data_IF_886671743885
#
_entry.id   IF_886671743885
#
_cell.length_a   1.000
_cell.length_b   1.000
_cell.length_c   1.000
_cell.angle_alpha   90.00
_cell.angle_beta   90.00
_cell.angle_gamma   90.00
#
_symmetry.space_group_name_H-M   'P 1'
#
loop_
_entity.id
_entity.type
_entity.pdbx_description
1 polymer ?
#
# COMPACT_ATOMS: atom_id res chain seq x y z
N UNK A 1 27.47 -19.95 -26.50
CA UNK A 1 27.32 -20.67 -27.64
C UNK A 1 25.49 -20.50 -27.03
N UNK A 2 25.32 -19.14 -28.17
CA UNK A 2 24.21 -18.49 -27.41
C UNK A 2 22.80 -18.71 -28.50
N UNK A 3 22.16 -20.27 -27.74
CA UNK A 3 20.91 -20.14 -27.99
C UNK A 3 19.79 -19.32 -27.58
N UNK A 4 19.48 -18.34 -28.56
CA UNK A 4 18.65 -17.60 -28.39
C UNK A 4 17.21 -18.23 -29.07
N UNK A 5 16.50 -17.56 -27.82
CA UNK A 5 15.06 -18.42 -27.79
C UNK A 5 14.05 -17.64 -28.83
N UNK A 6 13.27 -18.11 -29.69
CA UNK A 6 12.50 -17.39 -30.61
C UNK A 6 11.97 -16.28 -29.58
N UNK A 7 10.82 -14.91 -30.13
CA UNK A 7 10.47 -14.02 -29.58
C UNK A 7 9.13 -14.97 -28.69
N UNK A 8 8.62 -15.15 -29.54
CA UNK A 8 7.30 -16.38 -28.79
C UNK A 8 7.32 -17.54 -28.10
N UNK A 9 8.43 -17.82 -28.29
CA UNK A 9 8.61 -18.74 -27.08
C UNK A 9 9.30 -18.50 -25.99
N UNK A 10 9.61 -17.15 -25.77
CA UNK A 10 10.09 -16.53 -24.93
C UNK A 10 8.91 -16.14 -23.82
N UNK A 11 7.89 -15.34 -24.89
CA UNK A 11 6.60 -14.50 -24.11
C UNK A 11 6.05 -15.87 -23.49
N UNK A 12 5.99 -16.83 -24.33
CA UNK A 12 5.19 -18.30 -23.49
C UNK A 12 5.91 -18.92 -22.40
N UNK A 13 7.09 -18.94 -22.65
CA UNK A 13 7.51 -19.52 -21.20
C UNK A 13 7.46 -18.11 -20.13
N UNK A 14 7.67 -17.46 -20.08
CA UNK A 14 7.74 -16.52 -18.85
C UNK A 14 6.20 -16.57 -18.48
N UNK A 15 5.15 -16.49 -19.49
CA UNK A 15 3.48 -16.53 -18.94
C UNK A 15 3.53 -18.14 -18.64
N UNK A 16 4.23 -18.94 -18.57
CA UNK A 16 4.24 -19.67 -18.00
C UNK A 16 4.75 -20.55 -16.82
N UNK A 17 5.96 -19.50 -16.54
CA UNK A 17 6.69 -19.42 -15.41
C UNK A 17 6.14 -18.19 -14.07
N UNK A 18 5.24 -17.30 -14.42
CA UNK A 18 4.31 -16.31 -14.00
C UNK A 18 2.89 -17.06 -13.63
N UNK A 19 2.70 -18.28 -14.16
CA UNK A 19 1.19 -19.29 -13.65
C UNK A 19 1.76 -20.01 -12.86
N UNK A 20 3.06 -20.48 -12.77
CA UNK A 20 3.54 -21.57 -11.93
C UNK A 20 3.65 -20.61 -10.57
N UNK A 21 4.19 -19.83 -10.44
CA UNK A 21 3.99 -18.37 -9.34
C UNK A 21 3.35 -18.67 -8.70
N UNK A 22 1.85 -18.41 -9.27
CA UNK A 22 0.87 -17.76 -8.59
C UNK A 22 0.04 -19.57 -7.74
N UNK A 23 0.76 -20.47 -8.37
CA UNK A 23 0.19 -21.43 -7.86
C UNK A 23 0.71 -21.71 -6.31
N UNK A 24 0.08 -21.79 -5.20
CA UNK A 24 0.24 -22.25 -3.64
C UNK A 24 0.98 -23.92 -3.61
N UNK A 25 0.00 -24.36 -4.39
CA UNK A 25 0.49 -25.95 -4.48
C UNK A 25 1.85 -26.63 -4.57
N UNK A 26 2.33 -25.66 -5.62
CA UNK A 26 3.76 -26.12 -5.87
C UNK A 26 4.88 -25.00 -5.23
N UNK A 27 4.34 -23.55 -4.97
CA UNK A 27 5.50 -22.43 -4.13
C UNK A 27 5.51 -22.61 -2.74
N UNK A 28 4.31 -23.79 -2.05
CA UNK A 28 4.21 -24.26 -0.77
C UNK A 28 5.61 -24.73 -0.25
N UNK A 29 6.60 -25.20 -1.15
CA UNK A 29 7.91 -25.62 -1.30
C UNK A 29 8.99 -24.02 -1.46
N UNK A 30 9.84 -24.58 -0.38
CA UNK A 30 10.61 -22.81 -0.08
C UNK A 30 11.85 -23.30 -1.94
N UNK A 31 12.10 -24.22 -2.02
CA UNK A 31 12.95 -24.80 -2.82
C UNK A 31 12.50 -24.02 -4.38
N UNK A 32 11.58 -24.62 -4.84
CA UNK A 32 10.42 -24.62 -5.31
C UNK A 32 10.36 -22.93 -5.73
N UNK A 33 9.94 -21.98 -5.05
CA UNK A 33 9.55 -20.82 -4.81
C UNK A 33 11.15 -19.71 -5.02
N UNK A 34 12.10 -20.70 -4.40
CA UNK A 34 13.28 -19.84 -4.60
C UNK A 34 13.60 -20.04 -6.24
N UNK A 35 13.69 -21.01 -6.77
CA UNK A 35 14.15 -21.82 -8.19
C UNK A 35 12.86 -20.57 -9.15
N UNK A 36 12.03 -20.83 -9.22
CA UNK A 36 10.95 -19.88 -9.82
C UNK A 36 11.30 -18.43 -9.81
N UNK A 37 11.68 -18.10 -8.60
CA UNK A 37 12.61 -15.91 -8.60
C UNK A 37 13.07 -16.17 -9.45
N UNK A 38 13.99 -16.98 -9.58
CA UNK A 38 15.77 -17.17 -9.93
C UNK A 38 15.22 -16.99 -11.49
N UNK A 39 14.60 -18.08 -12.02
CA UNK A 39 14.11 -18.33 -13.54
C UNK A 39 13.62 -17.00 -13.98
N UNK A 40 12.27 -16.90 -13.00
CA UNK A 40 11.70 -15.34 -13.63
C UNK A 40 13.06 -14.15 -13.39
N UNK A 41 13.39 -13.78 -13.10
CA UNK A 41 14.38 -13.13 -12.69
C UNK A 41 15.17 -12.60 -14.22
N UNK A 42 15.73 -14.27 -14.61
CA UNK A 42 16.53 -14.44 -15.33
C UNK A 42 15.90 -14.32 -17.28
N UNK A 43 14.73 -14.50 -17.18
CA UNK A 43 13.82 -14.77 -18.00
C UNK A 43 13.41 -13.44 -18.63
N UNK A 44 13.15 -12.67 -17.31
CA UNK A 44 12.55 -11.25 -17.79
C UNK A 44 14.05 -10.29 -17.81
N UNK A 45 15.51 -10.67 -17.65
CA UNK A 45 16.30 -10.08 -17.88
C UNK A 45 16.01 -8.75 -18.95
N UNK A 46 16.84 -7.94 -19.32
CA UNK A 46 16.94 -6.98 -20.78
C UNK A 46 17.90 -7.84 -21.62
N UNK A 47 18.83 -8.69 -21.31
CA UNK A 47 19.56 -9.09 -21.96
C UNK A 47 19.30 -10.33 -22.53
N UNK A 48 18.12 -11.33 -22.33
CA UNK A 48 17.74 -12.13 -22.36
C UNK A 48 17.00 -11.25 -24.06
N UNK A 49 16.72 -10.38 -24.58
CA UNK A 49 15.93 -10.01 -25.21
C UNK A 49 16.77 -9.39 -26.28
N UNK A 50 17.63 -10.24 -27.29
CA UNK A 50 17.84 -10.69 -28.37
C UNK A 50 16.95 -10.20 -29.72
N UNK A 51 17.31 -8.80 -30.17
CA UNK A 51 16.30 -8.26 -31.54
C UNK A 51 14.90 -7.46 -31.48
N UNK A 52 14.60 -7.41 -30.25
CA UNK A 52 13.51 -7.20 -30.18
C UNK A 52 13.24 -6.28 -28.63
N UNK A 53 12.87 -5.02 -28.92
CA UNK A 53 12.43 -4.17 -27.56
C UNK A 53 11.80 -5.05 -26.34
N UNK A 54 12.92 -4.99 -25.14
CA UNK A 54 12.48 -5.61 -23.73
C UNK A 54 11.16 -5.02 -23.46
N UNK A 55 10.85 -3.59 -23.54
CA UNK A 55 9.72 -3.04 -22.94
C UNK A 55 8.51 -3.79 -23.38
N UNK A 56 8.56 -3.59 -24.90
CA UNK A 56 7.18 -4.14 -25.64
C UNK A 56 6.94 -5.54 -25.65
N UNK A 57 8.10 -6.70 -25.03
CA UNK A 57 7.60 -8.33 -24.95
C UNK A 57 7.14 -7.75 -23.40
N UNK A 58 7.95 -7.17 -22.64
CA UNK A 58 7.40 -7.79 -21.42
C UNK A 58 6.34 -6.95 -21.12
N UNK A 59 5.62 -5.76 -21.99
CA UNK A 59 4.45 -5.25 -21.98
C UNK A 59 3.46 -6.08 -22.40
N UNK A 60 3.58 -7.05 -23.69
CA UNK A 60 2.50 -8.16 -24.03
C UNK A 60 2.29 -9.30 -22.88
N UNK A 61 3.59 -9.83 -22.23
CA UNK A 61 3.27 -10.79 -21.54
C UNK A 61 2.46 -10.21 -20.22
N UNK A 62 2.74 -9.12 -19.57
CA UNK A 62 1.86 -8.27 -18.62
C UNK A 62 0.74 -8.03 -18.63
N UNK A 63 0.15 -7.40 -19.90
CA UNK A 63 -0.92 -7.28 -20.62
C UNK A 63 -1.87 -9.39 -20.87
N UNK A 64 -1.32 -9.87 -21.50
CA UNK A 64 -1.66 -11.08 -21.40
C UNK A 64 -1.79 -11.89 -19.91
N UNK A 65 -1.13 -11.71 -19.30
CA UNK A 65 -0.96 -11.92 -17.81
C UNK A 65 -2.05 -11.55 -16.88
N UNK A 66 -2.24 -10.13 -16.68
CA UNK A 66 -3.38 -9.37 -16.41
C UNK A 66 -5.07 -9.63 -17.13
N UNK A 67 -5.03 -9.75 -18.18
CA UNK A 67 -6.48 -10.70 -18.55
C UNK A 67 -6.60 -11.92 -18.50
N UNK A 68 -5.75 -13.02 -18.04
CA UNK A 68 -5.74 -14.10 -17.86
C UNK A 68 -5.92 -14.36 -16.22
N UNK A 69 -5.51 -13.78 -15.80
CA UNK A 69 -5.62 -13.87 -13.96
C UNK A 69 -6.45 -12.93 -13.09
N UNK A 70 -7.56 -13.44 -13.09
CA UNK A 70 -9.10 -12.14 -12.24
C UNK A 70 -9.04 -12.41 -11.04
N UNK A 71 -8.64 -13.40 -10.30
CA UNK A 71 -8.60 -13.27 -9.14
C UNK A 71 -7.55 -12.68 -8.28
N UNK A 72 -7.90 -12.02 -7.55
CA UNK A 72 -6.76 -10.69 -6.80
C UNK A 72 -5.52 -11.08 -5.93
N UNK A 73 -6.56 -12.56 -5.34
CA UNK A 73 -5.67 -13.27 -4.25
C UNK A 73 -4.65 -14.04 -4.54
N UNK A 74 -4.95 -14.64 -6.00
CA UNK A 74 -3.19 -14.49 -7.04
C UNK A 74 -2.64 -13.60 -7.34
N UNK A 75 -3.03 -12.35 -7.88
CA UNK A 75 -2.64 -11.21 -9.05
C UNK A 75 -1.62 -11.10 -7.61
N UNK A 76 -1.92 -10.90 -6.06
CA UNK A 76 -1.29 -10.31 -5.42
C UNK A 76 0.43 -11.31 -5.15
N UNK A 77 0.10 -12.61 -5.56
CA UNK A 77 0.98 -13.49 -5.39
C UNK A 77 2.33 -13.45 -6.15
N UNK A 78 1.93 -12.65 -7.41
CA UNK A 78 3.14 -12.26 -8.48
C UNK A 78 3.92 -11.61 -7.41
N UNK A 79 3.58 -10.56 -6.91
CA UNK A 79 4.65 -9.63 -6.15
C UNK A 79 5.72 -10.35 -5.41
N UNK A 80 5.10 -11.50 -4.65
CA UNK A 80 6.68 -12.43 -4.38
C UNK A 80 7.55 -13.18 -4.94
N UNK A 81 7.28 -13.38 -6.12
CA UNK A 81 7.49 -14.21 -7.22
C UNK A 81 8.56 -13.04 -8.32
N UNK A 82 8.36 -12.03 -8.59
CA UNK A 82 8.80 -10.43 -9.42
C UNK A 82 9.65 -10.04 -8.11
N UNK A 83 11.16 -10.39 -8.15
CA UNK A 83 12.15 -9.79 -6.84
C UNK A 83 12.73 -8.23 -7.58
N UNK A 84 12.36 -7.50 -6.74
CA UNK A 84 12.90 -6.14 -6.98
C UNK A 84 14.00 -5.87 -7.05
N UNK A 85 15.19 -6.88 -7.84
CA UNK A 85 16.61 -6.94 -7.72
C UNK A 85 16.99 -6.07 -8.82
N UNK A 86 16.69 -5.41 -9.50
CA UNK A 86 17.16 -4.23 -9.89
C UNK A 86 15.90 -3.33 -10.11
N UNK A 87 16.21 -1.73 -10.94
CA UNK A 87 15.15 -1.21 -10.73
C UNK A 87 13.81 -1.22 -12.02
N UNK A 88 14.54 -2.46 -13.20
CA UNK A 88 13.32 -2.89 -14.57
C UNK A 88 12.31 -4.01 -14.01
N UNK A 89 12.89 -4.61 -12.68
CA UNK A 89 12.03 -5.66 -12.20
C UNK A 89 10.65 -5.00 -11.37
N UNK A 90 11.83 -3.59 -10.56
CA UNK A 90 10.97 -3.32 -9.73
C UNK A 90 9.52 -2.55 -10.40
N UNK A 91 9.94 -2.02 -11.35
CA UNK A 91 9.14 -1.29 -12.36
C UNK A 91 7.84 -2.19 -13.02
N UNK A 92 8.57 -3.57 -13.49
CA UNK A 92 7.45 -4.04 -13.61
C UNK A 92 6.16 -4.47 -12.71
N UNK A 93 6.91 -4.89 -11.64
CA UNK A 93 6.45 -5.41 -10.56
C UNK A 93 5.65 -4.63 -10.01
N UNK A 94 5.86 -3.06 -10.10
CA UNK A 94 4.91 -2.21 -9.73
C UNK A 94 3.73 -1.86 -10.58
N UNK A 95 4.23 -1.76 -12.04
CA UNK A 95 3.25 -1.96 -13.01
C UNK A 95 1.80 -2.61 -13.04
N UNK A 96 2.37 -4.03 -12.87
CA UNK A 96 1.29 -5.48 -12.56
C UNK A 96 0.74 -4.76 -11.17
N UNK A 97 0.99 -4.80 -10.14
CA UNK A 97 0.33 -4.06 -8.81
C UNK A 97 -0.78 -3.36 -8.86
N UNK A 98 -0.46 -1.67 -9.63
CA UNK A 98 -1.04 -0.70 -9.67
C UNK A 98 -2.21 -0.99 -10.91
N UNK A 99 -1.92 -2.21 -11.92
CA UNK A 99 -2.58 -2.48 -12.77
C UNK A 99 -4.17 -3.32 -12.12
N UNK A 100 -3.77 -4.25 -11.04
CA UNK A 100 -4.38 -5.16 -10.38
C UNK A 100 -5.26 -4.32 -9.37
N UNK A 101 -4.68 -3.46 -8.20
CA UNK A 101 -5.12 -1.98 -7.83
C UNK A 101 -6.42 -1.85 -8.23
N UNK A 102 -6.04 -1.21 -9.75
CA UNK A 102 -7.51 -0.11 -10.22
C UNK A 102 -8.18 -0.76 -11.08
N UNK A 103 -7.85 -2.43 -10.78
CA UNK A 103 -8.77 -3.07 -12.17
C UNK A 103 -8.82 -2.75 -13.42
N UNK A 104 -7.88 -1.78 -14.22
CA UNK A 104 -7.31 -1.19 -15.22
C UNK A 104 -5.73 -1.69 -15.87
N UNK A 105 -5.93 -1.91 -17.25
CA UNK A 105 -4.50 -2.15 -17.78
C UNK A 105 -3.50 -0.64 -18.05
N UNK A 106 -4.33 0.09 -18.14
CA UNK A 106 -3.72 1.31 -18.45
C UNK A 106 -2.35 1.62 -17.61
N UNK A 107 -2.06 1.31 -16.55
CA UNK A 107 -0.88 1.41 -15.85
C UNK A 107 0.62 0.86 -16.79
N UNK A 108 0.17 -0.08 -17.21
CA UNK A 108 0.93 -1.10 -17.93
C UNK A 108 1.59 -0.29 -18.76
N UNK A 109 0.83 0.88 -19.54
CA UNK A 109 1.94 1.59 -20.75
C UNK A 109 2.17 3.15 -20.37
N UNK A 110 1.83 3.34 -18.49
CA UNK A 110 2.24 4.84 -17.96
C UNK A 110 3.34 5.01 -18.24
N UNK A 111 3.81 6.09 -17.87
CA UNK A 111 5.36 6.49 -17.45
C UNK A 111 5.38 6.01 -16.01
N UNK A 112 6.60 5.76 -15.70
CA UNK A 112 6.75 5.56 -13.87
C UNK A 112 6.31 6.90 -13.06
N UNK A 113 6.33 7.61 -13.70
CA UNK A 113 6.21 9.14 -12.69
C UNK A 113 4.53 9.42 -12.54
N UNK A 114 3.71 8.86 -13.90
CA UNK A 114 2.00 8.97 -13.37
C UNK A 114 1.41 7.55 -12.88
N UNK A 115 1.85 6.37 -13.08
CA UNK A 115 1.61 5.58 -12.86
C UNK A 115 1.01 4.96 -11.17
N UNK A 116 1.86 5.47 -10.58
CA UNK A 116 0.54 5.65 -8.72
C UNK A 116 0.81 7.25 -7.98
N UNK A 117 0.30 7.98 -7.77
CA UNK A 117 0.28 8.61 -7.43
C UNK A 117 0.02 8.88 -5.39
N UNK A 118 -0.04 9.75 -4.78
CA UNK A 118 -0.18 9.46 -3.37
C UNK A 118 -2.09 10.34 -3.44
N UNK A 119 -2.22 10.96 -4.43
CA UNK A 119 -3.47 11.29 -4.19
C UNK A 119 -4.95 10.16 -5.03
N UNK A 120 -4.34 9.49 -6.31
CA UNK A 120 -4.89 8.28 -7.15
C UNK A 120 -4.66 7.36 -5.64
N UNK A 121 -3.83 7.25 -4.71
CA UNK A 121 -3.99 5.84 -3.88
C UNK A 121 -4.87 6.50 -3.01
N UNK A 122 -4.72 8.25 -2.82
CA UNK A 122 -5.90 8.02 -1.74
C UNK A 122 -7.52 8.06 -1.63
N UNK A 123 -7.46 8.40 -2.66
CA UNK A 123 -8.90 7.88 -3.84
C UNK A 123 -9.23 6.87 -4.05
N UNK A 124 -8.39 5.88 -4.44
CA UNK A 124 -8.59 4.18 -4.01
C UNK A 124 -9.51 3.96 -2.98
N UNK A 125 -8.38 4.47 -1.62
CA UNK A 125 -8.53 3.73 -0.59
C UNK A 125 -9.74 4.07 -0.03
N UNK A 126 -10.27 5.52 -0.45
CA UNK A 126 -11.44 6.05 0.16
C UNK A 126 -13.16 5.88 -0.68
N UNK A 127 -13.15 5.69 -2.50
CA UNK A 127 -13.80 5.12 -2.64
C UNK A 127 -14.10 3.47 -3.44
N UNK A 128 -13.46 3.18 -3.26
CA UNK A 128 -13.58 1.88 -3.91
C UNK A 128 -14.09 0.60 -2.66
N UNK A 129 -14.79 -0.09 -2.90
CA UNK A 129 -15.66 -0.55 -1.93
C UNK A 129 -15.16 -1.88 -1.15
N UNK A 130 -13.79 -2.22 -2.14
CA UNK A 130 -12.86 -3.67 -1.41
C UNK A 130 -12.03 -3.18 -0.18
N UNK A 131 -11.70 -1.57 0.05
CA UNK A 131 -11.37 -1.02 1.44
C UNK A 131 -12.77 -0.56 2.29
N UNK A 132 -13.85 -0.36 1.64
CA UNK A 132 -14.79 0.15 2.74
C UNK A 132 -15.77 -0.94 4.09
N UNK A 133 -14.74 -1.24 4.90
CA UNK A 133 -15.13 -2.44 5.59
C UNK A 133 -15.95 -2.25 6.56
N UNK A 134 -16.27 -0.68 6.90
CA UNK A 134 -17.24 -0.41 7.78
C UNK A 134 -18.42 -0.59 7.06
N UNK A 135 -18.76 -0.61 5.38
CA UNK A 135 -20.07 -1.02 5.04
C UNK A 135 -20.58 -2.20 5.30
N UNK A 136 -19.44 -3.33 5.60
CA UNK A 136 -19.73 -4.37 5.97
C UNK A 136 -19.60 -5.20 7.20
N UNK A 137 -19.91 -4.44 8.60
CA UNK A 137 -19.47 -4.38 9.21
C UNK A 137 -21.23 -5.36 10.16
N UNK A 138 -21.03 -6.30 10.53
CA UNK A 138 -22.20 -7.17 10.83
C UNK A 138 -22.85 -8.21 9.67
N UNK A 139 -22.20 -8.41 8.81
CA UNK A 139 -22.46 -8.75 7.21
C UNK A 139 -21.59 -10.16 7.22
N UNK A 140 -21.70 -11.09 6.97
CA UNK A 140 -21.15 -12.40 6.63
C UNK A 140 -19.92 -12.48 5.88
N UNK A 141 -20.60 -11.74 4.38
CA UNK A 141 -19.70 -11.50 3.23
C UNK A 141 -18.57 -11.25 2.78
N UNK A 142 -17.63 -10.86 3.86
CA UNK A 142 -16.32 -9.58 3.36
C UNK A 142 -15.75 -10.82 3.27
N UNK A 143 -14.75 -10.79 2.20
CA UNK A 143 -13.38 -11.52 2.15
C UNK A 143 -12.46 -10.65 2.46
N UNK A 144 -11.66 -11.04 3.97
CA UNK A 144 -10.91 -10.57 4.22
C UNK A 144 -9.52 -11.04 3.28
N UNK A 145 -9.63 -12.27 3.02
CA UNK A 145 -8.21 -12.97 1.91
C UNK A 145 -8.00 -11.68 0.66
N UNK A 146 -9.40 -11.29 -0.42
CA UNK A 146 -9.43 -9.96 -0.82
C UNK A 146 -8.03 -8.78 -0.32
N UNK A 147 -9.08 -8.88 0.90
CA UNK A 147 -8.20 -7.35 1.66
C UNK A 147 -6.82 -7.48 1.86
N UNK A 148 -6.35 -8.84 2.66
CA UNK A 148 -5.12 -8.98 2.56
C UNK A 148 -4.25 -9.10 1.01
N UNK A 149 -4.97 -9.57 0.29
CA UNK A 149 -4.54 -9.33 -1.31
C UNK A 149 -4.07 -8.08 -1.74
N UNK A 150 -5.29 -7.33 -1.46
CA UNK A 150 -5.15 -5.96 -1.91
C UNK A 150 -4.08 -4.98 -1.04
N UNK A 151 -3.75 -5.33 0.10
CA UNK A 151 -3.18 -5.13 1.22
C UNK A 151 -1.92 -5.33 0.57
N UNK A 152 -1.50 -6.16 0.44
CA UNK A 152 0.16 -7.08 -0.42
C UNK A 152 0.48 -6.06 -1.72
N UNK A 153 -0.86 -5.68 -2.40
CA UNK A 153 -0.30 -5.29 -3.75
C UNK A 153 -0.09 -3.77 -3.64
N UNK A 154 -1.01 -3.07 -2.85
CA UNK A 154 -0.24 -2.00 -2.56
C UNK A 154 0.44 -1.92 -1.57
N UNK A 155 1.39 -2.89 -0.80
CA UNK A 155 2.97 -2.54 -0.85
C UNK A 155 3.84 -2.50 -1.43
N UNK A 156 3.36 -2.86 -2.74
CA UNK A 156 4.41 -3.23 -3.46
C UNK A 156 4.30 -1.92 -4.64
N UNK A 157 3.44 -1.12 -4.68
CA UNK A 157 2.71 0.29 -5.36
C UNK A 157 3.48 1.48 -4.48
N UNK A 158 3.50 1.25 -3.34
CA UNK A 158 3.78 2.22 -2.84
C UNK A 158 4.95 1.99 -1.89
N UNK A 159 6.49 1.66 -2.85
CA UNK A 159 7.46 1.21 -2.53
C UNK A 159 8.09 2.41 -2.88
N UNK A 160 9.47 2.76 -2.12
CA UNK A 160 10.08 4.11 -1.98
C UNK A 160 10.77 4.62 -3.15
N UNK A 161 11.24 3.60 -4.08
CA UNK A 161 11.57 3.84 -5.19
C UNK A 161 10.71 4.49 -6.59
N UNK A 162 9.58 4.20 -6.07
CA UNK A 162 8.96 4.74 -7.31
C UNK A 162 7.98 6.13 -6.66
N UNK A 163 7.78 6.21 -5.42
CA UNK A 163 7.94 7.66 -4.79
C UNK A 163 8.89 8.60 -4.84
N UNK A 164 10.29 8.52 -4.80
CA UNK A 164 11.61 8.87 -5.17
C UNK A 164 11.39 9.53 -6.06
N UNK A 165 10.78 8.86 -7.40
CA UNK A 165 10.97 9.70 -8.78
C UNK A 165 9.78 10.82 -9.36
N UNK A 166 9.06 10.57 -7.69
CA UNK A 166 7.55 11.80 -8.02
C UNK A 166 8.32 12.86 -7.01
N UNK A 167 8.95 12.92 -6.41
CA UNK A 167 9.77 13.80 -5.45
C UNK A 167 10.91 14.99 -6.08
N UNK A 168 11.33 14.31 -7.51
CA UNK A 168 11.86 15.20 -8.05
C UNK A 168 11.49 16.91 -9.02
N UNK A 169 9.96 17.09 -8.44
CA UNK A 169 9.11 18.84 -8.71
C UNK A 169 9.63 19.63 -7.93
N UNK A 170 8.96 20.62 -8.47
CA UNK A 170 8.30 22.06 -7.71
C UNK A 170 7.97 21.85 -6.61
N UNK A 171 7.35 20.67 -6.04
CA UNK A 171 6.51 20.53 -4.65
C UNK A 171 7.70 20.90 -3.69
N UNK A 172 6.76 21.02 -2.32
CA UNK A 172 7.73 21.68 -0.78
C UNK A 172 7.73 20.17 -0.31
N UNK A 173 8.72 19.87 0.11
CA UNK A 173 9.22 18.71 1.18
C UNK A 173 7.26 18.82 2.07
N UNK A 174 6.89 19.47 2.64
CA UNK A 174 5.74 19.54 3.61
C UNK A 174 4.54 19.26 2.69
N UNK A 175 4.04 19.54 1.59
CA UNK A 175 3.10 18.81 0.49
C UNK A 175 3.42 17.35 0.66
N UNK A 176 4.42 17.25 0.38
CA UNK A 176 4.65 15.25 0.20
C UNK A 176 4.36 15.14 1.44
N UNK A 177 4.87 15.17 2.44
CA UNK A 177 4.57 14.85 3.77
C UNK A 177 3.08 15.02 4.32
N UNK A 178 2.02 15.86 3.65
CA UNK A 178 1.06 15.92 3.98
C UNK A 178 0.15 15.01 3.22
N UNK A 179 0.59 15.10 2.08
CA UNK A 179 -0.04 13.95 1.19
C UNK A 179 0.21 12.50 1.37
N UNK A 180 1.13 12.22 2.35
CA UNK A 180 1.87 10.93 3.06
C UNK A 180 0.68 10.64 4.23
N UNK A 181 0.59 11.63 4.56
CA UNK A 181 0.03 11.98 5.77
C UNK A 181 -1.84 11.64 5.59
N UNK A 182 -2.04 11.98 4.52
CA UNK A 182 -3.16 11.93 4.01
C UNK A 182 -3.63 9.96 3.51
N UNK A 183 -2.86 9.43 2.84
CA UNK A 183 -2.63 8.07 2.68
C UNK A 183 -2.71 7.17 3.87
N UNK A 184 -2.08 7.91 4.66
CA UNK A 184 -1.76 7.27 6.18
C UNK A 184 -2.80 7.24 6.93
N UNK A 185 -3.69 8.03 6.99
CA UNK A 185 -4.55 8.68 7.92
C UNK A 185 -6.24 7.63 6.79
N UNK A 186 -6.14 7.19 5.93
CA UNK A 186 -6.93 6.71 5.36
C UNK A 186 -6.71 5.04 5.86
N UNK A 187 -5.73 4.64 5.89
CA UNK A 187 -5.48 2.97 6.24
C UNK A 187 -5.90 3.04 7.72
N UNK A 188 -5.20 3.77 8.57
CA UNK A 188 -6.27 3.86 9.58
C UNK A 188 -7.39 4.23 10.18
N UNK A 189 -8.33 4.66 9.00
CA UNK A 189 -9.74 4.63 9.38
C UNK A 189 -9.98 3.05 8.80
N UNK A 190 -9.60 2.51 7.76
CA UNK A 190 -9.66 1.15 7.34
C UNK A 190 -9.03 -0.05 8.40
N UNK A 191 -8.26 0.27 9.05
CA UNK A 191 -7.73 -0.75 9.89
C UNK A 191 -8.41 -0.76 11.32
N UNK A 192 -8.93 0.70 11.71
CA UNK A 192 -9.24 0.49 12.70
C UNK A 192 -11.05 0.19 12.94
N UNK A 193 -11.19 0.37 12.16
CA UNK A 193 -13.17 -0.23 11.62
C UNK A 193 -12.70 -1.49 11.67
N UNK A 194 -11.97 -2.81 11.89
CA UNK A 194 -12.01 -4.06 11.87
C UNK A 194 -11.86 -4.29 13.05
N UNK A 195 -13.03 -4.91 13.81
CA UNK A 195 -13.08 -5.53 15.17
C UNK A 195 -12.71 -6.97 15.08
N UNK A 196 -11.68 -7.22 16.02
CA UNK A 196 -10.92 -8.55 15.95
C UNK A 196 -12.19 -9.17 17.32
N UNK A 197 -13.10 -9.77 17.16
CA UNK A 197 -13.78 -10.55 18.51
C UNK A 197 -13.13 -11.89 18.64
N UNK A 198 -11.85 -11.98 19.47
CA UNK A 198 -11.57 -13.10 19.97
C UNK A 198 -10.29 -13.74 18.53
N UNK A 199 -9.79 -14.96 19.56
CA UNK A 199 -8.96 -15.59 18.61
C UNK A 199 -9.39 -16.73 17.38
N UNK A 200 -10.64 -16.63 17.42
CA UNK A 200 -11.16 -17.63 16.10
C UNK A 200 -11.54 -17.04 14.68
N UNK A 201 -10.96 -15.86 14.57
CA UNK A 201 -11.12 -15.59 13.21
C UNK A 201 -9.76 -14.67 12.81
N UNK A 202 -8.59 -15.60 12.46
CA UNK A 202 -7.40 -15.63 12.03
C UNK A 202 -7.12 -14.48 10.64
N UNK A 203 -7.84 -14.63 9.51
CA UNK A 203 -8.15 -14.03 8.16
C UNK A 203 -8.30 -12.62 8.37
N UNK A 204 -9.22 -12.37 9.87
CA UNK A 204 -9.49 -10.84 10.18
C UNK A 204 -8.32 -10.44 10.94
N UNK A 205 -7.30 -11.17 11.94
CA UNK A 205 -6.55 -10.44 12.62
C UNK A 205 -5.56 -10.28 11.62
N UNK A 206 -5.41 -10.74 10.83
CA UNK A 206 -4.00 -11.08 9.59
C UNK A 206 -4.34 -9.41 8.85
N UNK A 207 -5.42 -9.22 7.96
CA UNK A 207 -6.03 -8.31 7.76
C UNK A 207 -5.92 -7.16 8.26
N UNK A 208 -5.74 -6.84 9.39
CA UNK A 208 -5.97 -6.25 9.70
C UNK A 208 -4.57 -5.42 10.29
N UNK A 209 -3.96 -6.95 10.65
CA UNK A 209 -2.19 -6.34 10.99
C UNK A 209 -1.51 -6.07 9.88
N UNK A 210 -1.64 -6.58 8.36
CA UNK A 210 -1.45 -6.29 7.27
C UNK A 210 -1.81 -4.84 7.21
N UNK A 211 -2.73 -4.57 7.17
CA UNK A 211 -3.14 -2.80 6.77
C UNK A 211 -2.02 -2.17 7.99
N UNK A 212 -2.30 -2.66 9.01
CA UNK A 212 -1.42 -1.61 10.55
C UNK A 212 -0.07 -1.49 10.30
N UNK A 213 0.73 -2.46 9.56
CA UNK A 213 2.11 -2.75 9.20
C UNK A 213 2.56 -2.06 7.99
N UNK A 214 1.69 -1.47 7.05
CA UNK A 214 1.86 -0.48 5.70
C UNK A 214 1.34 0.36 6.06
N UNK A 215 0.57 1.45 7.45
CA UNK A 215 -0.04 2.14 7.37
C UNK A 215 1.37 2.78 8.85
N UNK A 216 2.31 2.15 8.88
CA UNK A 216 3.47 2.29 10.27
C UNK A 216 4.71 2.34 8.77
N UNK A 217 4.28 1.65 7.69
CA UNK A 217 5.62 1.69 6.89
C UNK A 217 5.57 2.71 6.30
N UNK A 218 4.84 3.77 5.91
CA UNK A 218 3.89 4.66 5.39
C UNK A 218 4.92 6.08 5.58
N UNK A 219 4.64 5.96 7.15
CA UNK A 219 4.82 7.29 7.86
C UNK A 219 6.34 6.94 8.13
N UNK A 220 6.76 6.15 8.73
CA UNK A 220 7.89 5.81 9.11
C UNK A 220 8.90 5.34 7.76
N UNK A 221 8.80 5.17 7.32
CA UNK A 221 10.07 4.74 5.87
C UNK A 221 9.90 5.34 4.56
N UNK A 222 8.94 5.68 4.46
CA UNK A 222 8.46 6.71 3.24
C UNK A 222 8.17 8.69 3.86
N UNK A 223 7.80 9.23 4.50
CA UNK A 223 7.49 10.42 5.22
C UNK A 223 8.96 10.67 5.59
N UNK A 224 9.68 12.17 4.43
CA UNK A 224 10.92 12.31 4.79
C UNK A 224 10.92 12.79 6.00
N UNK A 225 10.71 12.88 7.07
CA UNK A 225 10.74 13.44 8.63
C UNK A 225 9.74 12.11 9.27
N UNK A 226 10.20 11.93 10.52
CA UNK A 226 9.32 11.79 11.40
C UNK A 226 8.13 12.65 11.59
N UNK A 227 7.13 12.49 11.59
CA UNK A 227 5.56 12.96 12.20
C UNK A 227 5.92 13.67 13.20
N UNK A 228 5.24 14.96 13.45
CA UNK A 228 5.69 15.65 14.39
C UNK A 228 4.86 15.43 15.78
N UNK A 229 6.01 15.21 16.90
CA UNK A 229 5.55 14.58 18.24
C UNK A 229 4.28 15.55 18.58
N UNK A 230 2.81 15.43 18.54
CA UNK A 230 1.82 15.58 19.17
C UNK A 230 2.02 15.27 20.83
N UNK A 231 2.29 16.63 21.33
CA UNK A 231 2.36 16.37 22.61
C UNK A 231 1.07 16.78 23.42
N UNK A 232 0.92 16.05 24.15
CA UNK A 232 -0.46 16.00 24.75
C UNK A 232 -1.26 17.15 24.57
N UNK A 233 0.06 18.40 25.29
CA UNK A 233 -0.78 19.35 25.67
C UNK A 233 -1.49 20.46 24.90
N UNK A 234 -0.46 20.34 23.12
CA UNK A 234 -0.52 20.65 21.90
C UNK A 234 -2.20 21.38 21.60
N UNK A 235 -3.00 20.44 21.51
CA UNK A 235 -4.30 20.53 21.34
C UNK A 235 -4.87 21.59 22.68
N UNK A 236 -4.85 21.75 23.26
CA UNK A 236 -4.57 22.46 24.65
C UNK A 236 -4.21 24.43 24.34
N UNK A 237 -3.29 24.33 23.42
CA UNK A 237 -2.75 25.81 23.33
C UNK A 237 -3.45 26.48 22.23
N UNK A 238 -4.02 25.72 21.19
CA UNK A 238 -5.24 26.67 20.20
C UNK A 238 -6.74 26.79 20.70
N UNK A 239 -7.07 26.22 21.60
CA UNK A 239 -8.14 26.57 22.48
C UNK A 239 -7.44 27.86 24.30
N UNK A 240 -6.41 28.59 23.61
CA UNK A 240 -6.63 29.48 24.72
C UNK A 240 -6.99 30.85 24.67
N UNK A 241 -7.84 30.80 23.80
CA UNK A 241 -8.67 32.08 23.83
C UNK A 241 -10.09 31.88 24.74
N UNK A 242 -10.21 30.92 25.37
CA UNK A 242 -11.32 30.59 26.41
C UNK A 242 -10.77 30.64 27.69
N UNK A 243 -9.69 30.13 27.97
CA UNK A 243 -8.80 30.26 29.65
C UNK A 243 -9.02 30.79 30.37
N UNK A 244 -8.91 32.63 29.71
CA UNK A 244 -8.96 33.85 30.66
C UNK A 244 -10.76 34.11 30.63
N UNK A 245 -11.26 33.62 29.89
CA UNK A 245 -12.65 34.17 30.13
C UNK A 245 -13.45 33.40 30.80
N UNK A 246 -13.19 32.06 31.15
CA UNK A 246 -13.47 31.31 32.52
C UNK A 246 -12.95 31.78 33.52
N UNK A 247 -11.64 32.37 34.11
CA UNK A 247 -11.11 32.43 35.12
C UNK A 247 -11.84 34.00 35.25
N UNK A 248 -11.69 34.68 34.64
CA UNK A 248 -12.85 36.15 35.03
C UNK A 248 -14.40 35.87 35.92
N UNK A 249 -14.80 35.12 35.36
CA UNK A 249 -16.28 34.88 36.09
C UNK A 249 -15.95 34.18 37.48
N UNK A 250 -14.76 33.57 38.06
CA UNK A 250 -15.27 33.31 39.88
C UNK A 250 -14.16 34.61 40.46
N UNK A 251 -13.86 35.31 40.00
CA UNK A 251 -13.28 36.65 40.87
C UNK A 251 -14.26 37.68 41.20
N UNK A 252 -15.59 37.56 40.83
CA UNK A 252 -16.56 39.09 41.10
C UNK A 252 -17.58 38.23 42.39
N UNK A 253 -17.55 37.03 42.66
CA UNK A 253 -18.13 36.24 44.21
C UNK A 253 -17.14 36.78 45.22
N UNK A 254 -16.84 37.27 46.33
CA UNK A 254 -16.25 37.66 47.69
C UNK A 254 -16.30 38.58 48.13
N UNK A 255 -17.59 39.26 48.59
CA UNK A 255 -17.71 39.90 49.83
C UNK A 255 -18.30 40.05 50.26
N UNK A 256 -18.38 39.54 51.43
CA UNK A 256 -19.56 39.36 52.56
C UNK A 256 -19.67 38.34 53.83
N UNK A 257 -18.82 38.73 54.48
CA UNK A 257 -19.24 38.75 56.12
C UNK A 257 -20.01 37.64 56.65
N UNK A 258 -19.32 37.03 57.50
CA UNK A 258 -19.66 36.34 58.88
C UNK A 258 -18.79 35.89 59.94
N UNK A 259 -18.68 36.47 60.33
CA UNK A 259 -17.64 36.03 61.84
C UNK A 259 -18.84 35.11 62.50
N UNK A 260 -17.95 34.49 63.45
CA UNK A 260 -18.23 33.30 64.24
C UNK A 260 -17.20 33.32 66.04
N UNK A 261 -18.50 33.71 67.15
CA UNK A 261 -17.77 33.31 68.10
C UNK A 261 -17.03 32.67 68.98
N UNK A 262 -16.14 32.66 69.47
CA UNK A 262 -15.30 31.57 70.30
C UNK A 262 -15.90 31.13 71.54
N UNK A 263 -15.98 30.14 71.61
CA UNK A 263 -15.90 29.59 73.47
C UNK A 263 -15.55 28.30 73.35
#
# INVERSE_FOLDING_TARGET
MDYSLADDTREHIILLLLRLAVDSSLTADPTIFSELQWAIESVLDPSSFEGTDPKKAVHRVCSTFYNTVDDVCLQSRIGGHIMPSSPWLADIRCRLAVSFLLEDPSPLHEPPQTLLDLNRITELLARDRRFQVKRFQGKADYDWRELIALTALLSIAIDVSALELNYRGDRTEDDFNADIDKVASQLKTIYCSIQVSGASHMTLTLAKGDLEALHYRILYSIRSKPPPKKTLFESHVNDNRDIRSMLSKYSTRGDGDTGIPLR
#
